data_IF_426638827082
#
_entry.id   IF_426638827082
#
_cell.length_a   1.000
_cell.length_b   1.000
_cell.length_c   1.000
_cell.angle_alpha   90.00
_cell.angle_beta   90.00
_cell.angle_gamma   90.00
#
_symmetry.space_group_name_H-M   'P 1'
#
loop_
_entity.id
_entity.type
_entity.pdbx_description
1 polymer ?
#
# COMPACT_ATOMS: atom_id res chain seq x y z
N UNK A 1 -1.01 12.87 11.76
CA UNK A 1 -0.73 12.36 10.26
C UNK A 1 -1.40 13.05 8.97
N UNK A 2 -1.63 13.77 8.32
CA UNK A 2 -2.60 15.10 8.27
C UNK A 2 -3.41 14.05 6.77
N UNK A 3 -3.47 14.45 5.73
CA UNK A 3 -4.65 13.80 4.85
C UNK A 3 -3.57 13.19 3.77
N UNK A 4 -4.18 12.35 2.92
CA UNK A 4 -3.12 11.30 1.89
C UNK A 4 -4.22 11.25 0.92
N UNK A 5 -3.73 10.82 -0.78
CA UNK A 5 -4.35 10.08 -1.85
C UNK A 5 -3.75 8.70 -1.82
N UNK A 6 -4.70 7.83 -1.72
CA UNK A 6 -4.30 6.46 -1.70
C UNK A 6 -4.84 6.00 -3.42
N UNK A 7 -4.09 5.35 -4.31
CA UNK A 7 -4.54 4.95 -5.67
C UNK A 7 -4.58 3.48 -4.90
N UNK A 8 -5.99 2.46 -4.97
CA UNK A 8 -6.72 1.54 -4.57
C UNK A 8 -6.99 0.64 -5.36
N UNK A 9 -6.72 -0.44 -4.88
CA UNK A 9 -7.23 -1.80 -5.94
C UNK A 9 -8.83 -2.07 -5.67
N UNK A 10 -9.29 -2.41 -6.99
CA UNK A 10 -10.62 -2.61 -6.56
C UNK A 10 -11.31 -3.84 -5.78
N UNK A 11 -12.44 -3.86 -4.90
CA UNK A 11 -12.72 -4.06 -3.53
C UNK A 11 -12.03 -5.86 -3.47
N UNK A 12 -12.49 -6.73 -4.81
CA UNK A 12 -12.31 -8.05 -5.03
C UNK A 12 -10.39 -8.26 -4.53
N UNK A 13 -9.84 -7.68 -5.47
CA UNK A 13 -8.45 -7.37 -5.46
C UNK A 13 -8.06 -7.17 -3.98
N UNK A 14 -8.73 -5.76 -3.42
CA UNK A 14 -8.73 -5.62 -1.96
C UNK A 14 -8.76 -6.78 -1.23
N UNK A 15 -9.73 -7.55 -1.32
CA UNK A 15 -10.02 -8.28 -0.34
C UNK A 15 -8.83 -9.14 0.36
N UNK A 16 -8.45 -10.05 -1.62
CA UNK A 16 -7.58 -10.75 -1.67
C UNK A 16 -6.02 -10.42 -1.04
N UNK A 17 -6.08 -9.18 -1.22
CA UNK A 17 -4.82 -8.81 -0.46
C UNK A 17 -4.83 -8.86 0.95
N UNK A 18 -5.72 -8.20 1.77
CA UNK A 18 -6.29 -8.22 3.13
C UNK A 18 -5.85 -9.70 3.74
N UNK A 19 -6.41 -10.75 3.08
CA UNK A 19 -5.78 -12.29 3.40
C UNK A 19 -4.19 -11.85 3.71
N UNK A 20 -3.23 -11.89 2.50
CA UNK A 20 -1.87 -12.01 2.79
C UNK A 20 -1.80 -10.56 4.22
N UNK A 21 -2.04 -9.34 3.85
CA UNK A 21 -2.01 -8.36 4.76
C UNK A 21 -2.21 -9.21 6.50
N UNK A 22 -3.41 -10.35 6.66
CA UNK A 22 -3.57 -10.97 8.02
C UNK A 22 -2.87 -11.67 8.37
N UNK A 23 -1.99 -12.45 7.96
CA UNK A 23 -0.85 -13.61 7.74
C UNK A 23 -0.40 -12.76 9.33
N UNK A 24 0.36 -13.73 10.14
CA UNK A 24 0.97 -13.40 11.18
C UNK A 24 2.01 -14.34 11.40
N UNK A 25 3.12 -13.63 11.76
CA UNK A 25 4.39 -15.13 12.19
C UNK A 25 4.00 -15.37 13.79
N UNK A 26 4.16 -16.90 13.76
CA UNK A 26 3.73 -17.87 14.79
C UNK A 26 4.40 -17.81 15.93
N UNK A 27 5.36 -17.49 16.28
CA UNK A 27 6.29 -18.06 16.64
C UNK A 27 6.64 -17.02 18.01
N UNK A 28 6.54 -15.52 18.24
CA UNK A 28 6.11 -14.48 20.13
C UNK A 28 5.47 -13.83 19.79
N UNK A 29 5.10 -13.81 21.14
CA UNK A 29 4.31 -12.42 21.20
C UNK A 29 4.84 -11.35 20.92
N UNK A 30 3.93 -10.28 20.47
CA UNK A 30 4.06 -8.91 20.08
C UNK A 30 4.07 -8.12 21.85
N UNK A 31 5.04 -6.83 21.58
CA UNK A 31 5.52 -6.34 22.60
C UNK A 31 4.19 -4.92 22.64
N UNK A 32 4.00 -4.63 21.61
CA UNK A 32 2.95 -3.75 21.03
C UNK A 32 1.51 -4.51 20.59
N UNK A 33 0.44 -4.00 20.87
CA UNK A 33 -0.86 -3.73 20.14
C UNK A 33 -1.38 -2.87 19.25
N UNK A 34 0.26 -2.37 19.00
CA UNK A 34 0.04 -1.18 17.53
C UNK A 34 0.82 -1.66 16.29
N UNK A 35 1.32 -2.81 16.41
CA UNK A 35 1.67 -3.66 15.43
C UNK A 35 0.33 -4.71 15.08
N UNK A 36 0.56 -4.60 13.16
CA UNK A 36 -0.14 -5.22 12.42
C UNK A 36 -1.33 -4.52 12.92
N UNK A 37 -1.79 -3.21 12.86
CA UNK A 37 -3.48 -3.29 12.79
C UNK A 37 -3.71 -2.86 10.92
N UNK A 38 -5.09 -2.79 11.08
CA UNK A 38 -6.05 -2.80 9.65
C UNK A 38 -5.60 -2.12 9.09
N UNK A 39 -5.56 -1.93 7.67
CA UNK A 39 -5.98 -0.79 7.00
C UNK A 39 -5.89 -1.18 5.54
N UNK A 40 -6.50 -0.50 4.55
CA UNK A 40 -6.66 -0.70 3.28
C UNK A 40 -5.47 -0.59 2.26
N UNK A 41 -5.28 -1.52 1.52
CA UNK A 41 -4.26 -2.00 0.27
C UNK A 41 -4.54 -0.71 0.18
N UNK A 42 -3.50 0.03 -0.33
CA UNK A 42 -2.91 1.03 -1.23
C UNK A 42 -1.86 1.73 -1.48
N UNK A 43 -1.50 2.00 -2.63
CA UNK A 43 -0.14 2.95 -3.15
C UNK A 43 -0.67 4.49 -2.58
N UNK A 44 0.29 4.57 -1.94
CA UNK A 44 0.19 6.14 -1.59
C UNK A 44 0.42 7.51 -2.54
N UNK A 45 -0.33 8.47 -3.61
CA UNK A 45 -0.02 9.14 -4.45
C UNK A 45 1.05 10.51 -4.16
N UNK A 46 0.02 10.86 -2.82
CA UNK A 46 0.54 12.07 -1.98
C UNK A 46 0.14 12.01 -0.19
N UNK A 47 0.74 12.65 0.47
CA UNK A 47 1.02 12.73 1.93
C UNK A 47 1.02 13.95 2.25
N UNK A 48 0.09 14.95 3.00
CA UNK A 48 0.22 16.01 3.40
C UNK A 48 0.35 16.00 4.78
N UNK A 49 1.02 17.19 5.69
CA UNK A 49 0.76 17.05 7.03
C UNK A 49 -0.38 17.67 7.26
N UNK A 50 -0.89 17.38 8.83
CA UNK A 50 -1.62 17.87 9.28
C UNK A 50 -2.52 19.67 9.46
N UNK A 51 -1.54 20.03 9.48
CA UNK A 51 -1.46 21.68 9.61
C UNK A 51 -2.09 22.01 7.66
N UNK A 52 -1.77 21.25 6.86
CA UNK A 52 -1.82 21.62 5.35
C UNK A 52 -3.12 22.34 5.15
N UNK A 53 -3.36 23.23 4.82
CA UNK A 53 -4.23 24.14 3.82
C UNK A 53 -4.98 23.90 2.32
N UNK A 54 -4.53 22.37 1.77
CA UNK A 54 -5.52 22.22 0.50
C UNK A 54 -6.56 21.31 1.37
N UNK A 55 -7.32 21.98 0.55
CA UNK A 55 -9.13 21.50 0.44
C UNK A 55 -9.54 20.41 0.15
N UNK A 56 -10.18 19.90 0.30
CA UNK A 56 -11.04 18.07 -0.38
C UNK A 56 -11.16 18.80 -1.65
N UNK A 57 -11.80 19.51 -2.00
CA UNK A 57 -12.17 20.22 -3.42
C UNK A 57 -10.74 19.97 -4.14
N UNK A 58 -9.62 20.69 -3.77
CA UNK A 58 -8.38 20.96 -4.29
C UNK A 58 -7.98 19.35 -4.59
N UNK A 59 -8.04 18.39 -3.85
CA UNK A 59 -7.69 17.52 -3.64
C UNK A 59 -8.62 16.40 -4.98
N UNK A 60 -9.48 16.75 -4.89
CA UNK A 60 -10.26 15.97 -5.96
C UNK A 60 -10.41 16.17 -7.13
N UNK A 61 -10.31 18.15 -7.29
CA UNK A 61 -9.46 18.62 -8.90
C UNK A 61 -7.94 18.09 -9.32
N UNK A 62 -7.12 17.91 -8.31
CA UNK A 62 -5.89 17.24 -8.55
C UNK A 62 -6.14 16.16 -9.43
N UNK A 63 -7.09 15.54 -9.50
CA UNK A 63 -6.77 14.08 -10.13
C UNK A 63 -7.73 14.39 -11.85
N UNK A 64 -7.18 14.09 -12.68
CA UNK A 64 -7.64 14.42 -14.27
C UNK A 64 -9.03 13.86 -14.16
N UNK A 65 -9.51 14.19 -14.41
CA UNK A 65 -11.23 13.53 -14.94
C UNK A 65 -11.24 12.62 -16.04
N UNK A 66 -10.69 12.44 -16.81
CA UNK A 66 -9.98 11.58 -17.77
C UNK A 66 -9.05 10.61 -17.45
N UNK A 67 -8.28 10.77 -16.28
CA UNK A 67 -7.91 9.31 -15.78
C UNK A 67 -7.72 8.33 -15.84
N UNK A 68 -7.28 7.53 -16.80
CA UNK A 68 -7.80 5.73 -16.98
C UNK A 68 -7.67 5.16 -15.81
N UNK A 69 -7.73 3.93 -15.71
CA UNK A 69 -8.06 2.75 -14.65
C UNK A 69 -6.37 2.72 -15.02
N UNK A 70 -5.52 2.33 -14.02
CA UNK A 70 -4.36 2.10 -14.09
C UNK A 70 -3.64 0.09 -13.48
N UNK A 71 -2.76 0.14 -15.12
CA UNK A 71 -2.43 -1.48 -14.49
C UNK A 71 -1.28 -1.52 -13.55
N UNK A 72 -1.29 -1.96 -12.27
CA UNK A 72 -0.26 -1.93 -11.52
C UNK A 72 0.34 -3.64 -11.23
N UNK A 73 1.30 -3.83 -11.27
CA UNK A 73 2.31 -5.13 -11.33
C UNK A 73 3.03 -5.01 -10.06
N UNK A 74 2.98 -6.36 -9.58
CA UNK A 74 4.41 -6.29 -8.74
C UNK A 74 5.71 -6.50 -8.84
N UNK A 75 6.64 -5.83 -8.71
CA UNK A 75 7.80 -5.89 -8.50
C UNK A 75 8.49 -7.22 -7.48
N UNK A 76 8.95 -6.79 -6.75
CA UNK A 76 9.40 -7.32 -5.11
C UNK A 76 8.19 -7.68 -3.90
N UNK A 77 8.72 -8.36 -3.18
CA UNK A 77 8.37 -7.94 -1.60
C UNK A 77 9.57 -8.17 -1.15
N UNK A 78 9.15 -6.95 0.02
CA UNK A 78 10.67 -6.40 0.86
C UNK A 78 10.35 -6.05 2.09
N UNK A 79 11.33 -5.63 3.09
CA UNK A 79 10.94 -4.95 4.11
C UNK A 79 11.78 -3.66 4.24
N UNK A 80 11.52 -2.89 5.53
CA UNK A 80 12.07 -1.33 5.45
C UNK A 80 12.31 -1.34 7.13
N UNK A 81 12.88 -0.22 7.25
CA UNK A 81 13.23 -0.06 8.37
C UNK A 81 12.34 1.14 8.95
N UNK A 82 10.99 1.79 8.29
CA UNK A 82 10.34 2.48 8.65
C UNK A 82 8.69 1.56 9.14
N UNK A 83 8.54 2.40 10.25
CA UNK A 83 6.72 1.58 10.50
C UNK A 83 6.17 1.73 9.48
N UNK A 84 5.40 2.85 8.68
CA UNK A 84 4.23 2.36 7.45
C UNK A 84 4.86 1.48 6.33
N UNK A 85 5.85 1.18 6.65
CA UNK A 85 6.57 0.72 5.24
C UNK A 85 7.33 -0.76 6.16
N UNK A 86 6.77 -1.42 6.81
CA UNK A 86 7.57 -2.56 7.55
C UNK A 86 7.79 -3.21 6.51
N UNK A 87 6.32 -4.04 6.02
CA UNK A 87 6.98 -5.24 5.01
C UNK A 87 5.81 -4.45 3.36
N UNK A 88 6.48 -4.82 2.42
CA UNK A 88 5.71 -3.94 1.12
C UNK A 88 6.06 -4.94 0.36
N UNK A 89 4.95 -4.48 -1.04
CA UNK A 89 5.16 -4.71 -2.33
C UNK A 89 5.80 -3.73 -3.10
N UNK A 90 6.91 -3.75 -3.62
CA UNK A 90 7.41 -2.71 -4.25
C UNK A 90 6.63 -2.76 -5.77
N UNK A 91 6.25 -1.65 -6.69
CA UNK A 91 5.33 -1.78 -7.87
C UNK A 91 6.48 -1.56 -9.03
N UNK A 92 5.80 -2.16 -10.16
CA UNK A 92 6.29 -1.91 -10.90
C UNK A 92 6.66 -1.01 -11.74
N UNK A 93 7.55 -0.03 -12.10
CA UNK A 93 7.25 1.59 -12.39
C UNK A 93 6.72 1.40 -13.75
N UNK A 94 5.68 2.78 -14.21
CA UNK A 94 5.06 2.48 -15.55
C UNK A 94 5.18 4.20 -15.73
N UNK A 95 4.97 4.71 -17.06
CA UNK A 95 4.79 6.08 -17.32
C UNK A 95 3.47 7.01 -16.92
N UNK A 96 2.85 6.36 -16.85
CA UNK A 96 0.89 6.72 -16.56
C UNK A 96 1.18 6.42 -14.82
N UNK A 97 1.85 5.47 -14.25
CA UNK A 97 1.70 6.00 -12.70
C UNK A 97 2.53 7.22 -12.46
N UNK A 98 3.84 7.29 -12.73
CA UNK A 98 4.56 8.50 -12.45
C UNK A 98 3.95 9.63 -13.07
N UNK A 99 3.40 9.75 -14.18
CA UNK A 99 2.58 10.45 -15.05
C UNK A 99 1.58 11.06 -14.03
N UNK A 100 0.92 10.38 -13.46
CA UNK A 100 -0.70 10.52 -12.27
C UNK A 100 0.07 11.35 -10.98
N UNK A 101 0.79 10.48 -10.73
CA UNK A 101 1.63 10.79 -9.26
C UNK A 101 2.65 12.42 -9.83
N UNK A 102 3.47 12.54 -10.94
CA UNK A 102 3.83 14.02 -10.99
C UNK A 102 2.78 15.14 -10.83
N UNK A 103 1.65 14.74 -11.98
CA UNK A 103 0.42 15.46 -12.56
C UNK A 103 -0.30 16.46 -10.73
N UNK A 104 -0.57 15.18 -10.08
CA UNK A 104 -1.32 15.64 -8.39
C UNK A 104 -0.41 16.55 -7.98
N UNK A 105 1.15 16.21 -8.02
CA UNK A 105 1.73 17.12 -7.14
C UNK A 105 1.98 18.55 -7.89
N UNK A 106 2.35 18.39 -9.18
CA UNK A 106 2.22 19.53 -9.99
C UNK A 106 0.81 20.47 -9.70
N UNK A 107 -0.28 19.95 -9.88
CA UNK A 107 -1.70 20.95 -9.51
C UNK A 107 -1.93 21.70 -8.24
N UNK A 108 -1.29 20.81 -7.17
CA UNK A 108 -1.06 21.04 -5.90
C UNK A 108 -0.32 21.89 -5.89
N UNK A 109 0.90 22.61 -6.66
CA UNK A 109 2.28 23.45 -6.54
C UNK A 109 3.22 22.29 -5.45
N UNK A 110 3.03 21.44 -4.82
CA UNK A 110 3.93 20.48 -4.42
C UNK A 110 5.42 19.67 -5.23
N UNK A 111 6.07 19.93 -4.42
CA UNK A 111 7.48 19.03 -4.80
C UNK A 111 6.85 17.31 -4.85
N UNK A 112 7.12 16.75 -6.02
CA UNK A 112 6.60 15.31 -5.73
C UNK A 112 7.73 14.36 -4.88
N UNK A 113 6.98 14.49 -3.52
CA UNK A 113 8.11 13.51 -2.60
C UNK A 113 7.01 12.15 -2.11
N UNK A 114 7.09 11.14 -2.23
CA UNK A 114 6.94 10.48 -1.66
C UNK A 114 7.70 8.87 -1.64
N UNK A 115 8.42 8.40 0.03
CA UNK A 115 9.10 7.76 -0.13
C UNK A 115 8.78 6.41 -0.16
N UNK A 116 10.03 5.92 -1.08
CA UNK A 116 9.65 4.63 -1.64
C UNK A 116 8.68 4.21 -2.96
N UNK A 117 8.18 5.50 -3.40
CA UNK A 117 7.11 5.46 -4.44
C UNK A 117 7.78 4.71 -5.28
N UNK A 118 6.86 3.68 -6.29
CA UNK A 118 5.28 3.17 -5.86
C UNK A 118 5.64 1.57 -4.99
N UNK A 119 4.51 1.71 -3.64
CA UNK A 119 4.85 0.45 -3.06
C UNK A 119 3.25 0.45 -2.32
N UNK A 120 2.84 -1.01 -2.18
CA UNK A 120 1.60 -1.47 -1.53
C UNK A 120 2.12 -2.07 -0.02
N UNK A 121 1.93 -1.48 1.54
CA UNK A 121 2.49 -1.98 2.43
C UNK A 121 1.10 -2.66 2.76
N UNK A 122 2.49 -4.37 3.45
CA UNK A 122 1.86 -5.38 3.72
C UNK A 122 1.46 -4.90 5.20
N UNK A 123 2.28 -4.97 5.94
CA UNK A 123 2.26 -4.62 7.54
C UNK A 123 2.29 -3.20 8.24
N UNK A 124 2.42 -3.03 9.38
CA UNK A 124 2.83 -1.72 9.65
C UNK A 124 3.28 -2.35 11.25
N UNK A 125 4.87 -2.47 11.64
CA UNK A 125 5.39 -3.28 12.52
C UNK A 125 6.02 -2.11 13.53
N UNK A 126 5.58 -2.18 14.87
CA UNK A 126 6.25 -0.88 15.66
C UNK A 126 7.73 -1.28 15.61
N UNK A 127 8.81 -0.67 16.19
CA UNK A 127 10.03 -0.60 16.35
C UNK A 127 10.56 -1.22 17.37
N UNK A 128 9.79 -1.18 18.08
CA UNK A 128 10.39 -2.36 19.21
C UNK A 128 10.14 -3.64 19.04
N UNK A 129 8.81 -4.37 18.01
CA UNK A 129 8.77 -5.47 17.49
C UNK A 129 9.51 -5.57 16.22
N UNK A 130 9.94 -4.50 15.42
CA UNK A 130 11.04 -4.69 14.30
C UNK A 130 12.73 -4.87 14.46
N UNK A 131 12.82 -4.32 15.96
CA UNK A 131 13.94 -4.26 16.79
C UNK A 131 14.47 -6.16 17.08
N UNK A 132 13.26 -7.12 17.47
CA UNK A 132 12.75 -8.48 17.45
C UNK A 132 12.91 -9.28 16.91
N UNK A 133 13.07 -8.04 15.29
CA UNK A 133 12.97 -9.06 13.81
C UNK A 133 11.87 -9.51 13.49
N UNK A 134 10.61 -9.04 13.75
CA UNK A 134 9.60 -9.28 13.32
C UNK A 134 9.12 -8.66 11.81
N UNK A 135 9.90 -7.61 11.35
CA UNK A 135 9.77 -7.67 10.15
C UNK A 135 10.06 -8.61 9.30
N UNK A 136 11.43 -9.15 9.18
CA UNK A 136 12.05 -10.35 8.92
C UNK A 136 11.58 -11.62 9.30
N UNK A 137 10.48 -11.90 10.15
CA UNK A 137 9.79 -13.30 10.07
C UNK A 137 8.56 -12.81 9.56
N UNK A 138 7.97 -11.61 9.72
CA UNK A 138 7.13 -11.74 8.81
C UNK A 138 6.87 -12.16 7.16
N UNK A 139 8.54 -11.63 6.70
CA UNK A 139 8.45 -12.34 4.84
C UNK A 139 9.05 -13.27 4.87
N UNK A 140 10.02 -14.25 6.20
CA UNK A 140 9.66 -15.43 6.12
C UNK A 140 9.06 -16.28 6.14
N UNK A 141 7.79 -15.73 7.13
CA UNK A 141 6.20 -16.40 7.46
C UNK A 141 5.59 -17.22 5.73
N UNK A 142 5.74 -15.38 5.19
CA UNK A 142 5.39 -15.63 3.59
C UNK A 142 6.09 -16.69 2.51
N UNK A 143 7.19 -16.76 2.99
CA UNK A 143 8.25 -17.23 1.93
C UNK A 143 8.17 -18.89 2.08
N UNK A 144 8.21 -19.26 3.85
CA UNK A 144 7.88 -20.76 4.15
C UNK A 144 6.55 -20.93 3.98
N UNK A 145 5.59 -20.45 4.14
CA UNK A 145 4.16 -20.54 3.39
C UNK A 145 4.11 -20.90 2.12
N UNK A 146 5.00 -20.43 1.27
CA UNK A 146 4.78 -20.41 -0.29
C UNK A 146 4.18 -19.42 -0.96
N UNK A 147 3.98 -18.59 0.25
CA UNK A 147 3.12 -17.34 -0.45
C UNK A 147 3.58 -16.39 -1.51
N UNK A 148 4.89 -16.74 -1.60
CA UNK A 148 5.38 -16.04 -2.46
C UNK A 148 5.89 -16.47 -4.18
N UNK A 149 5.85 -16.60 -5.03
CA UNK A 149 6.25 -16.89 -6.26
C UNK A 149 6.97 -16.24 -7.06
N UNK A 150 8.21 -16.25 -7.19
CA UNK A 150 9.24 -14.95 -7.84
C UNK A 150 9.34 -15.36 -9.07
N UNK A 151 9.44 -15.33 -10.30
CA UNK A 151 9.82 -15.25 -11.69
C UNK A 151 11.58 -15.39 -11.77
N UNK A 152 11.31 -16.57 -12.79
CA UNK A 152 12.87 -16.55 -12.69
C UNK A 152 13.30 -15.47 -13.72
N UNK A 153 14.23 -14.81 -13.69
CA UNK A 153 14.95 -13.90 -14.75
C UNK A 153 14.33 -12.81 -14.96
N UNK A 154 13.53 -12.66 -13.68
CA UNK A 154 12.56 -11.28 -13.72
C UNK A 154 12.16 -10.94 -12.44
N UNK A 155 12.23 -9.93 -12.47
CA UNK A 155 12.07 -8.78 -10.63
C UNK A 155 10.84 -9.34 -10.43
N UNK A 156 9.72 -10.13 -11.37
CA UNK A 156 8.37 -9.51 -10.87
C UNK A 156 8.07 -10.97 -9.52
N UNK A 157 7.02 -10.77 -8.74
CA UNK A 157 6.10 -11.62 -7.92
C UNK A 157 4.87 -11.84 -8.12
N UNK A 158 4.31 -12.78 -7.93
CA UNK A 158 3.19 -13.30 -7.83
C UNK A 158 2.84 -13.70 -5.87
N UNK A 159 1.43 -13.31 -5.46
CA UNK A 159 1.16 -13.39 -4.03
C UNK A 159 0.23 -14.24 -4.36
N UNK A 160 0.10 -15.59 -3.51
CA UNK A 160 -1.15 -16.84 -2.98
C UNK A 160 -1.60 -16.00 -2.18
N UNK A 161 -2.93 -15.46 -2.53
CA UNK A 161 -4.32 -15.04 -1.53
C UNK A 161 -5.42 -15.93 -1.30
N UNK A 162 -4.85 -17.19 -1.34
CA UNK A 162 -5.53 -18.26 -0.70
C UNK A 162 -5.68 -18.20 0.72
N UNK A 163 -7.21 -18.46 1.41
CA UNK A 163 -7.08 -19.14 2.98
C UNK A 163 -6.68 -20.30 3.12
N UNK A 164 -7.65 -21.35 2.69
CA UNK A 164 -7.18 -22.78 2.79
C UNK A 164 -7.96 -23.11 1.25
N UNK A 165 -7.03 -24.47 0.43
CA UNK A 165 -7.15 -24.71 -0.86
C UNK A 165 -6.30 -24.38 -1.82
N UNK A 166 -7.22 -24.25 -3.12
CA UNK A 166 -6.79 -23.78 -4.45
C UNK A 166 -5.86 -22.42 -3.81
N UNK A 167 -4.90 -22.08 -5.27
CA UNK A 167 -3.93 -21.41 -5.33
C UNK A 167 -4.64 -19.74 -5.78
N UNK A 168 -4.44 -18.90 -5.26
CA UNK A 168 -5.44 -17.92 -5.99
C UNK A 168 -4.25 -17.01 -5.76
N UNK A 169 -3.30 -16.89 -7.01
CA UNK A 169 -1.97 -16.50 -7.23
C UNK A 169 -2.68 -14.87 -7.69
N UNK A 170 -2.27 -13.80 -7.59
CA UNK A 170 -2.21 -11.85 -7.50
C UNK A 170 -0.54 -11.95 -8.08
N UNK A 171 -0.25 -11.49 -9.11
CA UNK A 171 0.63 -10.58 -9.81
C UNK A 171 0.49 -9.35 -10.18
N UNK A 172 -0.63 -8.76 -9.37
CA UNK A 172 -1.15 -6.83 -9.77
C UNK A 172 -2.34 -6.74 -10.32
N UNK A 173 -2.91 -5.69 -10.09
CA UNK A 173 -4.97 -5.20 -9.68
C UNK A 173 -4.50 -3.91 -11.00
N UNK A 174 -6.08 -3.88 -11.31
CA UNK A 174 -6.44 -2.49 -11.88
C UNK A 174 -7.09 -1.06 -11.23
N UNK A 175 -6.43 -0.88 -10.95
CA UNK A 175 -6.47 0.60 -9.95
C UNK A 175 -7.35 1.72 -10.55
N UNK A 176 -8.86 1.47 -9.98
CA UNK A 176 -9.92 2.24 -10.29
C UNK A 176 -10.04 3.59 -9.52
N UNK A 177 -9.87 3.52 -8.25
CA UNK A 177 -10.20 4.65 -7.77
C UNK A 177 -9.19 5.77 -6.86
N UNK A 178 -9.04 6.47 -6.74
CA UNK A 178 -8.14 7.93 -5.87
C UNK A 178 -9.08 7.83 -4.50
N UNK A 179 -8.78 6.77 -3.89
CA UNK A 179 -9.23 7.66 -1.81
C UNK A 179 -8.54 8.81 -1.38
N UNK A 180 -9.43 9.73 -0.68
CA UNK A 180 -9.15 10.76 0.26
C UNK A 180 -8.76 10.19 1.56
N UNK A 181 -8.01 10.15 2.70
CA UNK A 181 -7.92 9.33 3.29
C UNK A 181 -7.58 10.20 4.43
N UNK A 182 -8.03 10.74 5.75
CA UNK A 182 -7.77 11.40 6.74
C UNK A 182 -6.84 10.46 7.55
N UNK A 183 -5.52 10.78 7.71
CA UNK A 183 -4.70 9.86 8.80
C UNK A 183 -4.29 10.56 10.21
N UNK A 184 -5.17 10.97 10.53
CA UNK A 184 -4.93 11.34 12.01
C UNK A 184 -4.87 10.62 13.08
N UNK A 185 -4.00 10.11 14.00
CA UNK A 185 -4.14 9.37 14.62
C UNK A 185 -3.40 8.01 14.82
N UNK A 186 -3.97 7.10 15.64
CA UNK A 186 -4.01 5.27 15.06
C UNK A 186 -4.55 4.75 14.33
N UNK A 187 -3.22 4.02 13.74
CA UNK A 187 -4.37 3.66 11.94
C UNK A 187 -5.92 3.17 12.01
N UNK A 188 -6.15 2.29 13.02
CA UNK A 188 -7.72 2.12 12.99
C UNK A 188 -8.51 3.04 13.37
N UNK A 189 -8.05 4.47 13.60
CA UNK A 189 -9.11 5.34 13.49
C UNK A 189 -8.88 6.38 11.76
N UNK A 190 -8.18 5.86 10.86
CA UNK A 190 -8.06 6.71 9.70
C UNK A 190 -9.65 6.44 9.29
N UNK A 191 -10.07 7.42 8.13
CA UNK A 191 -11.32 8.22 7.40
C UNK A 191 -11.16 8.47 6.48
N UNK A 192 -11.40 7.31 5.67
CA UNK A 192 -11.73 8.15 4.15
C UNK A 192 -13.06 8.85 4.00
N UNK A 193 -12.41 10.28 3.38
CA UNK A 193 -13.33 11.76 3.42
C UNK A 193 -14.05 11.14 1.86
N UNK A 194 -13.46 11.14 0.75
CA UNK A 194 -13.94 10.57 -0.36
C UNK A 194 -13.59 9.36 -1.24
N UNK A 195 -13.53 9.29 -2.14
CA UNK A 195 -13.72 8.60 -3.54
C UNK A 195 -13.75 9.07 -4.79
N UNK A 196 -12.72 8.83 -5.59
CA UNK A 196 -12.58 9.44 -7.20
C UNK A 196 -12.63 8.33 -7.61
N UNK A 197 -13.29 8.37 -8.73
CA UNK A 197 -13.21 6.98 -9.81
C UNK A 197 -12.71 7.40 -10.90
N UNK A 198 -11.82 6.49 -11.02
CA UNK A 198 -10.94 6.76 -12.58
C UNK A 198 -11.77 6.00 -13.97
N UNK A 199 -11.76 7.08 -15.15
CA UNK A 199 -12.24 6.03 -16.19
C UNK A 199 -11.61 5.31 -17.21
#
# INVERSE_FOLDING_TARGET
MGVTLWLVPPQRDAERLRRIMRIRPSSKPLTSDASYPDFDPHITLLALPADSEITLDALRDAIPGDQKSLAIGFNAVETSDHFFRSALITIIPTAELFALHGHVHASLKLDPRTPMFPHVSLCYITDDDAQRGERDRYLHELETQGRIKREVGSPRVSLDCSEEGDQDWMDGFSACEVWVAECNGPVASWKILDKIPLA
#
